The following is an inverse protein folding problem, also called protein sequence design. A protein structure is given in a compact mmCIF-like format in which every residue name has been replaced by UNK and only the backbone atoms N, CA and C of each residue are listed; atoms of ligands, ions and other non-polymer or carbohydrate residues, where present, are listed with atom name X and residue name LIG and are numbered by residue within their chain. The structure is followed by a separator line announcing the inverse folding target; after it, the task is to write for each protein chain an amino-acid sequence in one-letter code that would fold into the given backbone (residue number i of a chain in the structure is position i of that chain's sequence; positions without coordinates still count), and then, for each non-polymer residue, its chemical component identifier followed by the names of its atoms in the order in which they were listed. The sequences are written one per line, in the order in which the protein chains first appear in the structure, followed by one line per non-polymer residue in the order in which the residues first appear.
data_IF_554738070540
#
_entry.id   IF_554738070540
#
_cell.length_a   1.000
_cell.length_b   1.000
_cell.length_c   1.000
_cell.angle_alpha   90.00
_cell.angle_beta   90.00
_cell.angle_gamma   90.00
#
_symmetry.space_group_name_H-M   'P 1'
#
loop_
_entity.id
_entity.type
_entity.pdbx_description
1 polymer ?
#
# COMPACT_ATOMS: atom_id res chain seq x y z
N UNK A 1 1.66 8.33 -15.24
CA UNK A 1 1.87 7.73 -14.47
C UNK A 1 1.53 8.10 -12.40
N UNK A 2 1.00 7.82 -11.94
CA UNK A 2 0.90 8.77 -10.81
C UNK A 2 1.41 7.46 -9.55
N UNK A 3 1.97 7.56 -8.27
CA UNK A 3 2.50 7.27 -7.46
C UNK A 3 0.96 6.58 -6.51
N UNK A 4 0.69 5.35 -6.23
CA UNK A 4 -0.09 5.12 -4.70
C UNK A 4 0.91 4.41 -4.02
N UNK A 5 0.20 4.06 -2.29
CA UNK A 5 0.43 3.38 -1.37
C UNK A 5 -0.44 2.12 -1.59
N UNK A 6 0.07 0.82 -1.17
CA UNK A 6 -0.67 -0.53 -0.83
C UNK A 6 0.04 -0.82 0.03
N UNK A 7 -1.40 -1.53 0.70
CA UNK A 7 -0.80 -2.29 1.58
C UNK A 7 -1.47 -3.78 1.87
N UNK A 8 -0.86 -4.80 1.82
CA UNK A 8 -1.76 -5.69 2.22
C UNK A 8 -1.93 -6.35 3.64
N UNK A 9 -2.85 -6.34 4.25
CA UNK A 9 -3.53 -6.44 5.72
C UNK A 9 -2.96 -7.48 6.41
N UNK A 10 -2.99 -7.52 7.37
CA UNK A 10 -2.51 -9.31 7.99
C UNK A 10 -3.36 -10.02 7.47
N UNK A 11 -4.35 -10.51 7.45
CA UNK A 11 -5.47 -11.30 6.69
C UNK A 11 -4.71 -11.73 5.30
N UNK A 12 -4.05 -11.01 4.57
CA UNK A 12 -3.95 -10.99 3.18
C UNK A 12 -2.61 -11.84 3.44
N UNK A 13 -2.02 -11.30 4.17
CA UNK A 13 -0.38 -12.24 4.86
C UNK A 13 -0.67 -13.47 5.22
N UNK A 14 -1.53 -13.67 5.94
CA UNK A 14 -1.86 -15.13 6.62
C UNK A 14 -2.54 -16.01 5.51
N UNK A 15 -3.63 -15.41 4.79
CA UNK A 15 -4.23 -16.46 4.28
C UNK A 15 -3.31 -17.04 2.73
N UNK A 16 -1.91 -16.81 2.88
CA UNK A 16 -0.43 -16.32 1.44
C UNK A 16 -1.50 -15.95 0.02
N UNK A 17 -2.17 -14.74 0.25
CA UNK A 17 -2.69 -13.96 -0.96
C UNK A 17 -1.00 -12.73 -0.95
N UNK A 18 -0.24 -13.08 -0.49
CA UNK A 18 0.64 -11.66 -1.46
C UNK A 18 1.14 -11.97 -2.96
N UNK A 19 1.67 -13.30 -3.37
CA UNK A 19 2.00 -13.25 -4.57
C UNK A 19 0.97 -12.93 -5.39
N UNK A 20 0.03 -13.12 -5.33
CA UNK A 20 -1.86 -13.57 -6.25
C UNK A 20 -1.92 -11.84 -6.21
N UNK A 21 -2.12 -11.27 -5.02
CA UNK A 21 -2.42 -9.18 -5.09
C UNK A 21 -1.16 -8.92 -5.70
N UNK A 22 0.39 -9.32 -5.49
CA UNK A 22 1.07 -8.57 -6.10
C UNK A 22 1.73 -8.27 -7.79
N UNK A 23 0.90 -10.02 -7.83
CA UNK A 23 0.99 -10.71 -9.99
C UNK A 23 0.02 -9.58 -10.30
N UNK A 24 -1.06 -9.24 -9.87
CA UNK A 24 -2.31 -8.75 -10.11
C UNK A 24 -2.18 -7.77 -10.84
N UNK A 25 -1.18 -6.17 -9.77
CA UNK A 25 -0.90 -5.72 -9.69
C UNK A 25 0.14 -4.92 -10.91
N UNK A 26 1.06 -5.61 -11.08
CA UNK A 26 2.13 -6.28 -12.32
C UNK A 26 1.00 -6.86 -13.93
N UNK A 27 0.54 -7.46 -14.08
CA UNK A 27 -0.14 -7.92 -15.10
C UNK A 27 -0.73 -6.46 -15.39
N UNK A 28 -1.13 -5.70 -14.80
CA UNK A 28 -1.89 -4.41 -15.19
C UNK A 28 -1.32 -3.19 -15.24
N UNK A 29 -0.09 -3.88 -15.48
CA UNK A 29 1.09 -2.80 -15.64
C UNK A 29 1.69 -1.66 -14.34
N UNK A 30 1.24 -2.06 -13.19
CA UNK A 30 1.80 -1.32 -12.22
C UNK A 30 3.38 -1.71 -12.24
N UNK A 31 4.37 -0.05 -11.99
CA UNK A 31 5.54 -0.47 -11.54
C UNK A 31 5.85 -0.37 -10.12
N UNK A 32 6.06 -1.41 -9.32
CA UNK A 32 6.78 -1.51 -8.08
C UNK A 32 7.84 -0.62 -7.91
N UNK A 33 8.13 0.32 -7.10
CA UNK A 33 9.17 0.44 -6.81
C UNK A 33 9.37 1.05 -4.76
N UNK A 34 8.43 0.25 -4.47
CA UNK A 34 9.14 0.17 -2.70
C UNK A 34 7.80 -1.24 -2.71
N UNK A 35 8.79 -2.09 -2.03
CA UNK A 35 8.21 -3.30 -0.99
C UNK A 35 8.54 -3.88 0.35
N UNK A 36 8.16 -4.29 1.12
CA UNK A 36 8.63 -4.11 2.46
C UNK A 36 7.71 -5.30 3.09
N UNK A 37 7.88 -6.65 4.02
CA UNK A 37 7.38 -7.37 4.90
C UNK A 37 7.59 -6.69 5.98
N UNK A 38 6.84 -6.29 7.30
CA UNK A 38 6.96 -5.55 8.47
C UNK A 38 5.96 -6.20 9.56
N UNK A 39 5.82 -6.41 10.61
CA UNK A 39 5.39 -5.86 11.83
C UNK A 39 5.23 -4.26 12.06
N UNK A 40 3.59 -3.87 12.37
CA UNK A 40 3.50 -2.65 12.67
C UNK A 40 3.54 -2.36 14.05
N UNK A 41 4.33 -1.08 14.74
CA UNK A 41 4.15 -0.90 16.16
C UNK A 41 2.68 0.29 16.38
N UNK A 42 2.07 0.20 17.73
CA UNK A 42 0.92 0.56 18.11
C UNK A 42 1.22 2.23 17.46
N UNK A 43 2.21 3.11 17.86
CA UNK A 43 2.35 4.37 17.83
C UNK A 43 2.18 4.82 16.29
N UNK A 44 2.98 3.75 15.42
CA UNK A 44 3.32 3.58 14.16
C UNK A 44 1.81 3.71 13.21
N UNK A 45 1.13 2.77 13.78
CA UNK A 45 -0.49 2.44 13.33
C UNK A 45 -1.74 3.74 13.74
N UNK A 46 -1.24 3.85 15.07
CA UNK A 46 -2.06 5.40 15.20
C UNK A 46 -2.02 6.25 14.24
N UNK A 47 -0.43 6.64 14.12
CA UNK A 47 -0.12 7.80 13.21
C UNK A 47 -0.62 7.74 11.48
N UNK A 48 -0.66 6.36 11.24
CA UNK A 48 -1.11 5.92 10.04
C UNK A 48 -2.93 6.26 10.07
N UNK A 49 -3.57 5.86 10.71
CA UNK A 49 -4.99 6.32 10.98
C UNK A 49 -5.42 7.29 11.73
N UNK A 50 -4.76 8.47 11.69
CA UNK A 50 -4.84 9.82 12.54
C UNK A 50 -6.09 10.32 11.99
N UNK A 51 -6.43 10.54 10.99
CA UNK A 51 -7.52 11.29 10.56
C UNK A 51 -8.99 10.33 11.04
N UNK A 52 -8.83 8.87 11.13
CA UNK A 52 -9.79 7.93 12.08
C UNK A 52 -10.25 8.32 13.38
N UNK A 53 -9.13 8.81 14.11
CA UNK A 53 -8.97 9.07 15.50
C UNK A 53 -10.21 9.36 16.56
N UNK A 54 -10.88 9.95 15.85
CA UNK A 54 -12.35 10.06 16.26
C UNK A 54 -13.41 9.36 16.03
N UNK A 55 -12.91 8.04 15.29
CA UNK A 55 -14.10 7.22 14.69
C UNK A 55 -14.33 6.14 15.77
N UNK A 56 -15.47 5.74 16.40
CA UNK A 56 -15.64 4.93 17.41
C UNK A 56 -14.77 3.42 17.12
N UNK A 57 -14.70 2.84 16.12
CA UNK A 57 -13.81 1.78 15.01
C UNK A 57 -12.34 1.98 15.49
N UNK A 58 -11.80 3.34 15.59
CA UNK A 58 -10.13 3.34 15.59
C UNK A 58 -9.43 2.57 16.74
N UNK A 59 -9.61 2.39 17.47
CA UNK A 59 -8.99 1.09 18.57
C UNK A 59 -8.78 -0.34 17.17
N UNK A 60 -10.32 -0.54 17.05
CA UNK A 60 -10.08 -1.82 16.89
C UNK A 60 -9.48 -2.01 15.13
N UNK A 61 -9.12 -0.69 14.52
CA UNK A 61 -8.62 -0.81 13.49
C UNK A 61 -6.75 -0.60 13.58
N UNK A 62 -6.43 -0.09 14.84
CA UNK A 62 -5.00 -0.03 15.44
C UNK A 62 -4.71 -1.36 15.84
N UNK A 63 -5.54 -2.26 16.57
CA UNK A 63 -5.35 -3.57 17.00
C UNK A 63 -5.12 -4.84 16.33
N UNK A 64 -6.10 -4.22 15.33
CA UNK A 64 -6.40 -5.06 13.80
C UNK A 64 -4.88 -4.99 12.80
N UNK A 65 -4.38 -4.23 12.57
CA UNK A 65 -3.32 -3.49 11.51
C UNK A 65 -1.95 -4.33 12.67
N UNK A 66 -1.84 -4.16 13.95
CA UNK A 66 -0.56 -4.65 14.80
C UNK A 66 -0.59 -6.23 14.87
N UNK A 67 -1.92 -6.86 15.06
CA UNK A 67 -1.75 -8.48 15.04
C UNK A 67 -1.53 -9.51 14.39
N UNK A 68 -0.45 -9.05 13.32
CA UNK A 68 -0.10 -9.91 12.16
C UNK A 68 1.06 -8.97 11.65
N UNK A 69 1.94 -9.20 10.77
CA UNK A 69 2.30 -8.85 9.45
C UNK A 69 1.77 -8.11 8.08
N UNK A 70 2.16 -7.00 7.43
CA UNK A 70 1.56 -6.20 7.01
C UNK A 70 2.71 -6.39 5.62
N UNK A 71 2.28 -6.37 4.32
CA UNK A 71 3.33 -6.37 2.83
C UNK A 71 2.85 -4.45 2.53
N UNK A 72 3.90 -3.92 2.84
CA UNK A 72 3.88 -2.16 2.51
C UNK A 72 4.10 -2.48 0.93
N UNK A 73 3.28 -1.79 0.03
CA UNK A 73 3.74 -1.43 -1.51
C UNK A 73 3.85 0.06 -1.69
N UNK A 74 4.93 0.29 -2.53
CA UNK A 74 4.59 1.66 -3.35
C UNK A 74 4.42 1.17 -5.09
N UNK A 75 3.83 1.86 -6.01
CA UNK A 75 4.57 1.86 -7.21
C UNK A 75 3.27 2.51 -7.76
N UNK A 76 3.55 2.71 -9.54
CA UNK A 76 3.40 3.92 -10.30
C UNK A 76 2.26 3.13 -10.97
N UNK A 77 0.88 3.94 -11.44
CA UNK A 77 0.04 3.13 -12.52
C UNK A 77 -0.80 4.47 -13.43
N UNK A 78 -1.58 4.01 -14.49
CA UNK A 78 -2.04 4.84 -15.00
C UNK A 78 -3.88 5.14 -14.36
N UNK A 79 -4.34 4.09 -13.82
CA UNK A 79 -5.79 3.65 -13.56
C UNK A 79 -5.94 3.62 -12.27
N UNK A 80 -7.26 4.13 -11.77
CA UNK A 80 -7.48 3.85 -10.38
C UNK A 80 -7.61 2.60 -10.27
N UNK A 81 -7.58 2.01 -9.57
CA UNK A 81 -7.59 0.66 -8.61
C UNK A 81 -9.28 0.08 -8.02
N UNK A 82 -10.24 -0.56 -7.73
CA UNK A 82 -11.14 -0.72 -6.60
C UNK A 82 -10.24 -1.32 -5.29
N UNK A 83 -10.42 -0.28 -4.23
CA UNK A 83 -10.19 -0.78 -2.74
C UNK A 83 -10.41 -2.27 -2.40
N UNK A 84 -10.00 -2.94 -2.49
CA UNK A 84 -10.62 -4.69 -2.06
C UNK A 84 -10.10 -4.99 -0.42
N UNK A 85 -11.36 -5.69 0.08
CA UNK A 85 -11.57 -5.74 1.32
C UNK A 85 -10.25 -6.08 2.27
N UNK A 86 -8.83 -7.11 1.52
CA UNK A 86 -7.72 -7.39 1.99
C UNK A 86 -6.59 -6.54 1.70
N UNK A 87 -6.41 -5.33 0.93
CA UNK A 87 -6.30 -4.41 0.47
C UNK A 87 -6.35 -3.47 1.31
N UNK A 88 -5.11 -2.08 1.78
CA UNK A 88 -5.66 -0.81 1.68
C UNK A 88 -5.11 -0.33 0.52
N UNK A 89 -5.44 0.54 0.81
CA UNK A 89 -5.10 1.97 -1.24
C UNK A 89 -5.44 3.14 -0.37
N UNK A 90 -4.56 3.64 -1.17
CA UNK A 90 -4.52 5.25 -0.35
C UNK A 90 -6.24 5.51 -0.73
N UNK A 91 -7.17 6.28 -0.26
CA UNK A 91 -8.48 6.63 -0.17
C UNK A 91 -8.55 8.45 -1.11
N UNK A 92 -7.20 8.89 -1.20
CA UNK A 92 -7.30 10.27 -2.12
C UNK A 92 -5.73 9.92 -2.79
N UNK A 93 -5.81 9.94 -3.97
CA UNK A 93 -4.26 9.53 -5.18
C UNK A 93 -3.56 10.44 -5.24
N UNK A 94 -3.25 11.94 -4.48
CA UNK A 94 -2.22 12.91 -4.27
C UNK A 94 -1.89 13.02 -3.04
N UNK A 95 -2.77 13.49 -2.11
CA UNK A 95 -2.53 13.72 -0.59
C UNK A 95 -2.40 12.79 0.29
N UNK A 96 -3.11 11.60 0.18
CA UNK A 96 -2.76 10.33 1.18
C UNK A 96 -2.10 9.96 0.62
N UNK A 97 -1.58 9.15 -0.53
CA UNK A 97 -0.59 9.08 -0.83
C UNK A 97 0.83 9.42 -0.65
N UNK A 98 0.67 10.40 -0.88
CA UNK A 98 2.12 11.10 -0.55
C UNK A 98 2.30 11.00 0.70
N UNK A 99 1.28 11.37 1.79
CA UNK A 99 1.42 11.49 2.94
C UNK A 99 1.48 9.72 3.69
N UNK A 100 1.29 8.68 3.00
CA UNK A 100 1.75 6.84 3.24
C UNK A 100 2.79 6.60 3.29
N UNK A 101 3.32 7.13 1.48
CA UNK A 101 4.63 7.22 0.77
C UNK A 101 5.48 7.55 1.64
N UNK A 102 5.55 8.76 1.93
CA UNK A 102 6.52 9.64 3.08
C UNK A 102 6.37 8.85 4.70
N UNK A 103 5.67 8.41 5.22
CA UNK A 103 5.06 7.55 6.10
C UNK A 103 6.01 5.99 6.74
N UNK A 104 5.53 5.72 5.57
CA UNK A 104 5.76 4.19 5.08
C UNK A 104 7.29 3.68 4.87
N UNK A 105 7.85 4.52 3.54
CA UNK A 105 9.17 4.31 3.37
C UNK A 105 10.07 5.95 2.99
N UNK A 106 10.40 6.11 4.47
CA UNK A 106 10.92 7.34 4.54
C UNK A 106 12.44 7.50 3.81
N UNK A 107 13.11 6.19 3.93
CA UNK A 107 14.58 5.90 3.21
C UNK A 107 13.78 5.98 1.63
N UNK A 108 13.29 6.67 1.03
CA UNK A 108 12.41 6.58 -0.44
C UNK A 108 12.68 5.68 -0.86
N UNK A 109 11.91 5.52 -2.26
CA UNK A 109 11.95 4.65 -2.98
C UNK A 109 12.81 4.08 -4.05
N UNK A 110 12.76 2.72 -4.62
CA UNK A 110 13.53 2.54 -5.97
C UNK A 110 13.22 3.55 -7.26
N UNK A 111 14.28 3.42 -7.97
CA UNK A 111 14.50 4.44 -9.08
C UNK A 111 14.72 3.36 -10.10
N UNK A 112 13.42 3.31 -11.42
CA UNK A 112 13.81 2.01 -12.41
C UNK A 112 13.05 2.88 -13.67
N UNK A 113 13.54 2.75 -14.77
CA UNK A 113 12.71 2.17 -16.09
C UNK A 113 12.52 1.27 -16.54
N UNK A 114 10.72 1.36 -17.11
CA UNK A 114 10.18 -0.06 -17.50
C UNK A 114 10.97 -0.58 -18.99
N UNK A 115 11.72 -1.42 -19.38
CA UNK A 115 11.80 -1.15 -20.88
C UNK A 115 10.59 -1.50 -21.65
N UNK A 116 9.43 -1.85 -20.96
CA UNK A 116 7.98 -2.39 -22.01
C UNK A 116 7.35 -1.04 -21.75
N UNK A 117 7.77 0.38 -21.11
CA UNK A 117 6.81 1.45 -20.76
C UNK A 117 6.23 1.54 -22.03
N UNK A 118 7.14 1.76 -23.12
CA UNK A 118 6.93 2.63 -24.91
C UNK A 118 6.05 1.09 -25.44
N UNK A 119 5.79 0.13 -25.10
CA UNK A 119 4.72 -0.23 -25.69
C UNK A 119 3.57 -0.89 -24.68
N UNK A 120 3.41 0.07 -23.73
CA UNK A 120 2.18 -0.28 -22.55
C UNK A 120 1.53 0.85 -22.59
N UNK A 121 2.28 2.01 -23.35
CA UNK A 121 1.34 3.17 -22.74
C UNK A 121 2.25 4.41 -24.35
N UNK A 122 0.77 4.95 -24.98
CA UNK A 122 1.45 6.04 -25.63
C UNK A 122 1.78 7.12 -25.22
#
# INVERSE_FOLDING_TARGET
MEQTFIMIKPDGVQRGLVGEIVGRFEKKGFYLKGLKLMTVERPFAEKHYADLSSKPFFHGLVDYIISGPVVAMVGRVNYHFPILNVIHGSDSWRESARKEIALWFPEGIAEWQSSVHPWIYE
#
